data_IF_392991024069
#
_entry.id   IF_392991024069
#
_cell.length_a   1.000
_cell.length_b   1.000
_cell.length_c   1.000
_cell.angle_alpha   90.00
_cell.angle_beta   90.00
_cell.angle_gamma   90.00
#
_symmetry.space_group_name_H-M   'P 1'
#
loop_
_entity.id
_entity.type
_entity.pdbx_description
1 polymer ?
#
# COMPACT_ATOMS: atom_id res chain seq x y z
N UNK A 1 -9.84 0.94 10.59
CA UNK A 1 -9.19 2.51 11.11
C UNK A 1 -10.25 3.36 11.09
N UNK A 2 -9.94 4.61 12.09
CA UNK A 2 -10.80 5.62 12.84
C UNK A 2 -10.55 6.79 11.66
N UNK A 3 -11.34 7.12 11.00
CA UNK A 3 -11.48 7.71 9.06
C UNK A 3 -12.26 8.89 9.48
N UNK A 4 -12.25 10.40 10.14
CA UNK A 4 -13.28 11.68 9.64
C UNK A 4 -13.59 11.71 8.22
N UNK A 5 -15.24 11.97 8.04
CA UNK A 5 -15.80 11.99 7.11
C UNK A 5 -15.00 12.81 6.04
N UNK A 6 -14.23 14.18 6.41
CA UNK A 6 -13.72 14.84 5.81
C UNK A 6 -12.54 14.36 4.84
N UNK A 7 -11.83 13.14 5.70
CA UNK A 7 -10.48 12.24 4.79
C UNK A 7 -10.84 11.12 4.67
N UNK A 8 -12.35 10.37 4.53
CA UNK A 8 -12.68 9.36 3.61
C UNK A 8 -12.41 9.57 1.91
N UNK A 9 -11.90 8.66 1.74
CA UNK A 9 -11.52 8.41 0.53
C UNK A 9 -12.49 7.45 -0.10
N UNK A 10 -13.39 7.08 -1.46
CA UNK A 10 -14.09 6.58 -1.56
C UNK A 10 -13.99 6.23 -3.45
N UNK A 11 -13.08 6.95 -3.89
CA UNK A 11 -12.84 6.83 -5.32
C UNK A 11 -12.11 5.12 -5.16
N UNK A 12 -12.45 4.45 -5.82
CA UNK A 12 -11.46 3.08 -6.07
C UNK A 12 -10.67 2.81 -7.33
N UNK A 13 -10.62 3.83 -7.98
CA UNK A 13 -9.84 4.22 -9.11
C UNK A 13 -8.49 4.70 -8.32
N UNK A 14 -8.92 5.90 -7.39
CA UNK A 14 -7.76 6.68 -6.49
C UNK A 14 -6.77 5.66 -5.79
N UNK A 15 -7.86 4.86 -5.17
CA UNK A 15 -7.01 3.81 -4.28
C UNK A 15 -6.48 2.78 -4.49
N UNK A 16 -6.45 2.54 -6.02
CA UNK A 16 -6.34 1.72 -6.45
C UNK A 16 -5.17 1.58 -6.95
N UNK A 17 -4.97 3.04 -7.60
CA UNK A 17 -3.61 3.79 -8.08
C UNK A 17 -2.86 3.91 -7.05
N UNK A 18 -2.85 4.75 -5.72
CA UNK A 18 -2.16 4.26 -4.90
C UNK A 18 -1.39 3.34 -4.26
N UNK A 19 -2.26 2.08 -4.01
CA UNK A 19 -1.86 0.66 -3.99
C UNK A 19 -0.74 0.31 -4.66
N UNK A 20 -1.07 0.16 -6.16
CA UNK A 20 0.15 0.37 -7.06
C UNK A 20 1.57 1.16 -6.85
N UNK A 21 0.77 2.40 -6.26
CA UNK A 21 2.43 3.39 -5.84
C UNK A 21 3.10 3.18 -5.12
N UNK A 22 2.78 2.19 -3.76
CA UNK A 22 2.89 2.52 -2.58
C UNK A 22 3.36 0.41 -2.31
N UNK A 23 3.42 -0.53 -3.03
CA UNK A 23 2.81 -1.70 -3.13
C UNK A 23 4.20 -2.44 -1.58
N UNK A 24 4.85 -1.39 -1.30
CA UNK A 24 5.40 -2.08 0.21
C UNK A 24 4.97 -2.24 1.44
N UNK A 25 3.94 -3.15 1.56
CA UNK A 25 2.98 -3.43 2.62
C UNK A 25 3.55 -4.04 3.98
N UNK A 26 2.43 -3.14 4.76
CA UNK A 26 2.61 -4.73 6.11
C UNK A 26 1.44 -5.12 6.14
N UNK A 27 1.32 -6.97 6.16
CA UNK A 27 0.60 -7.31 6.33
C UNK A 27 0.51 -8.41 7.78
N UNK A 28 -0.95 -8.13 8.20
CA UNK A 28 -0.89 -8.08 9.56
C UNK A 28 -2.57 -9.01 9.60
N UNK A 29 -1.74 -10.04 10.27
CA UNK A 29 -2.75 -11.31 10.99
C UNK A 29 -3.33 -11.70 12.64
N UNK A 30 -3.93 -11.66 12.89
CA UNK A 30 -3.79 -11.92 14.71
C UNK A 30 -3.63 -13.33 15.08
N UNK A 31 -2.64 -13.78 15.84
CA UNK A 31 -2.58 -15.14 16.10
C UNK A 31 -2.48 -15.15 17.80
N UNK A 32 -3.99 -16.22 17.98
CA UNK A 32 -3.97 -16.10 19.60
C UNK A 32 -4.31 -14.71 20.47
N UNK A 33 -4.76 -13.78 19.82
CA UNK A 33 -5.26 -12.40 19.94
C UNK A 33 -4.30 -11.54 20.31
N UNK A 34 -3.06 -11.74 19.64
CA UNK A 34 -1.35 -11.55 19.22
C UNK A 34 -1.60 -10.92 17.64
N UNK A 35 -1.53 -9.29 17.35
CA UNK A 35 -1.18 -9.11 16.34
C UNK A 35 0.63 -9.66 15.56
N UNK A 36 0.53 -10.30 14.80
CA UNK A 36 1.88 -10.67 13.83
C UNK A 36 2.20 -10.05 12.60
N UNK A 37 3.03 -9.37 12.17
CA UNK A 37 3.34 -8.75 10.81
C UNK A 37 4.50 -9.23 10.31
N UNK A 38 4.36 -8.99 8.84
CA UNK A 38 5.27 -9.08 8.10
C UNK A 38 5.33 -7.36 7.14
N UNK A 39 6.61 -7.39 6.84
CA UNK A 39 6.46 -6.29 5.59
C UNK A 39 7.01 -7.23 4.34
N UNK A 40 6.06 -6.45 3.08
CA UNK A 40 5.98 -7.75 1.75
C UNK A 40 5.45 -6.72 0.62
N UNK A 41 6.30 -6.98 0.10
CA UNK A 41 5.94 -6.70 -1.76
C UNK A 41 4.97 -7.28 -2.55
N UNK A 42 3.90 -6.40 -2.71
CA UNK A 42 2.63 -6.57 -2.94
C UNK A 42 2.36 -6.54 -4.61
N UNK A 43 1.56 -7.66 -5.48
CA UNK A 43 1.46 -6.78 -6.36
C UNK A 43 -0.43 -6.41 -6.33
N UNK A 44 -1.16 -6.23 -7.41
CA UNK A 44 -1.92 -5.57 -6.93
C UNK A 44 -2.84 -6.03 -8.53
N UNK A 45 -3.87 -6.58 -8.33
CA UNK A 45 -4.51 -7.03 -9.59
C UNK A 45 -6.19 -6.59 -9.32
N UNK A 46 -6.85 -6.91 -10.71
CA UNK A 46 -8.77 -6.99 -10.83
C UNK A 46 -8.62 -7.95 -11.54
N UNK A 47 -9.75 -9.27 -10.52
CA UNK A 47 -10.24 -10.33 -11.69
C UNK A 47 -11.24 -10.18 -12.82
N UNK A 48 -11.45 -11.06 -13.27
CA UNK A 48 -12.83 -10.51 -14.57
C UNK A 48 -14.17 -10.08 -13.63
N UNK A 49 -14.56 -10.48 -12.51
CA UNK A 49 -15.76 -10.15 -11.78
C UNK A 49 -15.46 -8.36 -10.98
N UNK A 50 -13.95 -8.11 -11.21
CA UNK A 50 -13.93 -6.42 -10.64
C UNK A 50 -13.38 -6.63 -9.23
N UNK A 51 -12.78 -8.10 -8.69
CA UNK A 51 -13.10 -7.87 -7.25
C UNK A 51 -11.07 -7.72 -7.41
N UNK A 52 -11.09 -7.08 -6.32
CA UNK A 52 -9.40 -7.11 -5.93
C UNK A 52 -8.51 -7.54 -6.00
N UNK A 53 -7.54 -7.97 -5.76
CA UNK A 53 -6.64 -9.04 -6.07
C UNK A 53 -5.32 -8.88 -5.29
N UNK A 54 -4.71 -9.64 -4.79
CA UNK A 54 -3.39 -8.99 -3.84
C UNK A 54 -2.03 -9.80 -3.83
N UNK A 55 -1.70 -10.14 -4.37
CA UNK A 55 -0.90 -11.31 -4.66
C UNK A 55 0.94 -10.63 -4.11
N UNK A 56 1.53 -11.52 -3.74
CA UNK A 56 2.86 -11.46 -3.23
C UNK A 56 3.70 -12.84 -2.65
N UNK A 57 5.03 -12.62 -2.41
CA UNK A 57 5.59 -14.06 -1.73
C UNK A 57 5.96 -13.76 -0.98
N UNK A 58 6.98 -14.56 0.23
CA UNK A 58 7.71 -14.59 1.41
C UNK A 58 8.73 -15.70 1.52
N UNK A 59 9.68 -15.40 2.17
CA UNK A 59 10.47 -16.79 2.32
C UNK A 59 10.15 -18.18 3.03
N UNK A 60 9.81 -19.04 2.96
CA UNK A 60 9.26 -20.40 3.34
C UNK A 60 9.28 -20.60 4.84
N UNK A 61 11.16 -19.85 5.33
CA UNK A 61 11.22 -19.75 6.79
C UNK A 61 10.32 -18.93 7.51
N UNK A 62 9.59 -18.00 6.98
CA UNK A 62 8.77 -17.14 7.67
C UNK A 62 7.81 -17.67 8.13
N UNK A 63 7.43 -18.04 9.13
CA UNK A 63 6.16 -19.03 9.73
C UNK A 63 5.11 -18.06 9.36
N UNK A 64 4.45 -16.90 8.93
CA UNK A 64 3.38 -15.82 8.85
C UNK A 64 2.66 -16.96 8.19
N UNK A 65 2.43 -17.34 7.08
CA UNK A 65 2.17 -18.25 5.54
C UNK A 65 1.55 -19.32 6.17
N UNK A 66 2.11 -20.24 6.80
CA UNK A 66 1.42 -21.41 7.63
C UNK A 66 0.22 -21.09 8.79
N UNK A 67 0.14 -19.44 8.94
CA UNK A 67 -1.25 -19.26 9.87
C UNK A 67 -2.03 -18.95 8.76
N UNK A 68 -2.41 -18.71 7.62
CA UNK A 68 -3.11 -18.08 6.86
C UNK A 68 -4.32 -19.24 6.24
N UNK A 69 -5.47 -18.78 6.54
CA UNK A 69 -6.85 -19.32 6.93
C UNK A 69 -7.84 -18.55 5.86
N UNK A 70 -8.81 -19.42 5.22
CA UNK A 70 -9.70 -19.18 4.65
C UNK A 70 -10.88 -18.42 5.22
N UNK A 71 -10.68 -18.29 6.59
CA UNK A 71 -12.37 -17.94 7.50
C UNK A 71 -10.90 -17.17 8.05
N UNK A 72 -9.90 -16.54 8.10
CA UNK A 72 -9.49 -15.66 8.90
C UNK A 72 -8.94 -14.18 8.13
N UNK A 73 -9.50 -13.46 8.03
CA UNK A 73 -9.23 -12.46 7.31
C UNK A 73 -7.73 -11.48 7.97
N UNK A 74 -6.71 -11.46 6.79
CA UNK A 74 -5.76 -10.45 6.99
C UNK A 74 -5.75 -8.95 6.79
N UNK A 75 -5.05 -8.37 7.13
CA UNK A 75 -4.84 -6.85 7.10
C UNK A 75 -3.91 -6.78 6.35
N UNK A 76 -3.76 -5.88 5.07
CA UNK A 76 -2.81 -5.11 4.72
C UNK A 76 -3.08 -3.77 4.65
N UNK A 77 -1.65 -3.06 5.05
CA UNK A 77 -1.75 -1.80 5.74
C UNK A 77 -0.53 -1.07 4.47
N UNK A 78 -1.12 0.10 3.74
CA UNK A 78 0.02 0.99 2.48
C UNK A 78 -0.30 2.21 2.84
N UNK A 79 0.95 2.39 3.47
CA UNK A 79 1.87 4.02 4.18
C UNK A 79 2.01 4.76 2.59
N UNK A 80 1.43 5.73 2.48
CA UNK A 80 1.90 6.94 1.58
C UNK A 80 2.91 7.97 2.53
N UNK A 81 2.79 8.93 2.10
CA UNK A 81 3.76 10.00 2.37
C UNK A 81 2.96 10.70 3.90
N UNK A 82 3.30 11.31 4.60
CA UNK A 82 3.10 12.14 5.32
C UNK A 82 3.65 13.01 5.94
N UNK A 83 3.61 14.21 7.01
CA UNK A 83 4.05 15.55 7.07
C UNK A 83 3.51 16.25 8.69
N UNK A 84 3.93 16.41 9.18
CA UNK A 84 3.97 17.69 10.18
C UNK A 84 3.20 19.08 9.93
N UNK A 85 1.85 19.47 10.21
CA UNK A 85 1.38 20.77 9.88
C UNK A 85 1.47 21.80 10.95
N UNK A 86 2.18 22.77 10.42
CA UNK A 86 2.42 23.42 11.88
C UNK A 86 1.44 24.70 11.90
N UNK A 87 0.53 24.85 13.11
CA UNK A 87 0.13 25.37 13.26
C UNK A 87 -0.47 27.38 13.24
N UNK A 88 1.09 27.78 12.94
CA UNK A 88 1.89 29.20 12.32
C UNK A 88 1.04 28.88 11.45
N UNK A 89 0.63 28.18 10.12
CA UNK A 89 0.61 28.50 8.86
C UNK A 89 -0.88 28.58 8.02
N UNK A 90 -1.35 28.96 9.40
CA UNK A 90 -2.93 29.34 9.50
C UNK A 90 -3.27 30.84 9.71
N UNK A 91 -4.50 31.40 9.03
CA UNK A 91 -4.48 32.88 9.30
C UNK A 91 -5.43 32.97 10.23
N UNK A 92 -5.72 32.11 11.31
CA UNK A 92 -6.33 31.73 12.30
C UNK A 92 -5.81 30.85 13.57
N UNK A 93 -5.94 31.09 14.61
CA UNK A 93 -5.94 30.41 15.53
C UNK A 93 -5.99 28.97 15.63
N UNK A 94 -5.15 27.90 15.33
CA UNK A 94 -5.23 26.52 15.45
C UNK A 94 -4.43 25.38 16.05
N UNK A 95 -4.53 24.69 16.01
CA UNK A 95 -4.05 23.93 16.75
C UNK A 95 -2.71 22.96 15.38
N UNK A 96 -1.55 22.16 15.92
CA UNK A 96 -0.95 21.19 15.29
C UNK A 96 -1.43 20.05 14.88
N UNK A 97 -1.27 19.57 13.21
CA UNK A 97 -1.89 18.48 12.94
C UNK A 97 -1.04 17.56 12.29
N UNK A 98 -1.44 16.55 11.93
CA UNK A 98 -0.85 15.33 10.89
C UNK A 98 -1.18 15.39 9.26
N UNK A 99 -0.58 15.73 8.42
CA UNK A 99 -1.18 15.07 6.61
C UNK A 99 -0.90 13.83 6.52
N UNK A 100 -1.30 12.93 5.78
CA UNK A 100 -1.07 11.61 5.67
C UNK A 100 -2.13 11.12 4.48
N UNK A 101 -1.90 9.55 3.86
CA UNK A 101 -2.55 8.60 3.14
C UNK A 101 -1.75 7.27 3.61
N UNK A 102 -3.10 6.79 3.96
CA UNK A 102 -3.17 5.39 4.77
C UNK A 102 -4.33 4.74 3.68
N UNK A 103 -4.12 3.43 3.43
CA UNK A 103 -5.29 2.41 2.73
C UNK A 103 -4.99 1.10 3.70
N UNK A 104 -6.15 0.46 3.94
CA UNK A 104 -6.55 -0.60 4.25
C UNK A 104 -7.06 -1.91 4.01
N UNK A 105 -6.42 -2.65 3.55
CA UNK A 105 -7.23 -3.78 2.97
C UNK A 105 -7.46 -4.95 3.77
N UNK A 106 -8.80 -5.18 4.08
CA UNK A 106 -8.55 -6.61 4.53
C UNK A 106 -9.52 -7.76 2.89
N UNK A 107 -8.90 -8.74 3.80
CA UNK A 107 -9.35 -9.76 3.02
C UNK A 107 -8.95 -11.40 3.32
N UNK A 108 -9.27 -12.59 2.36
CA UNK A 108 -9.02 -13.53 2.84
C UNK A 108 -7.56 -14.02 2.43
N UNK A 109 -6.97 -14.47 2.67
CA UNK A 109 -5.24 -14.99 2.34
C UNK A 109 -6.06 -16.40 1.79
N UNK A 110 -5.35 -16.92 0.09
CA UNK A 110 -5.01 -18.40 -0.01
C UNK A 110 -3.18 -18.48 0.20
N UNK A 111 -2.56 -19.64 0.39
CA UNK A 111 -1.26 -20.18 -0.09
C UNK A 111 -0.86 -20.57 -1.11
N UNK A 112 0.28 -19.99 -1.90
CA UNK A 112 0.52 -20.75 -3.47
C UNK A 112 1.67 -21.04 -3.19
N UNK A 113 1.50 -22.66 -3.04
CA UNK A 113 2.90 -23.73 -2.44
C UNK A 113 3.81 -23.97 -4.13
N UNK A 114 4.49 -23.27 -4.94
CA UNK A 114 4.86 -23.63 -6.02
C UNK A 114 4.11 -23.41 -7.74
N UNK A 115 4.65 -24.45 -8.54
CA UNK A 115 4.06 -24.55 -9.78
C UNK A 115 3.37 -22.96 -10.63
N UNK A 116 3.58 -23.09 -11.45
CA UNK A 116 2.98 -21.73 -12.61
C UNK A 116 2.65 -20.50 -11.57
N UNK A 117 1.76 -20.55 -10.75
CA UNK A 117 1.03 -19.44 -10.01
C UNK A 117 1.89 -18.70 -9.33
N UNK A 118 2.91 -19.60 -8.61
CA UNK A 118 4.06 -18.71 -8.48
C UNK A 118 5.09 -18.60 -9.14
N UNK A 119 5.55 -19.18 -10.04
CA UNK A 119 6.16 -18.25 -11.02
C UNK A 119 5.30 -16.73 -11.70
N UNK A 120 4.29 -16.92 -11.98
CA UNK A 120 3.82 -15.62 -12.64
C UNK A 120 3.89 -14.54 -11.43
N UNK A 121 3.57 -15.00 -10.26
CA UNK A 121 3.47 -13.88 -8.94
C UNK A 121 5.31 -13.44 -9.43
N UNK A 122 5.95 -13.99 -9.08
CA UNK A 122 7.56 -14.12 -9.17
C UNK A 122 7.80 -12.91 -10.29
N UNK A 123 7.70 -13.58 -11.81
CA UNK A 123 7.81 -13.06 -13.00
C UNK A 123 7.27 -11.78 -13.18
N UNK A 124 5.55 -11.37 -12.80
CA UNK A 124 5.29 -10.22 -12.63
C UNK A 124 6.48 -9.13 -11.68
N UNK A 125 6.51 -9.41 -10.30
CA UNK A 125 6.93 -8.29 -9.41
C UNK A 125 8.27 -8.21 -10.14
N UNK A 126 8.84 -8.99 -10.77
CA UNK A 126 10.76 -9.05 -11.71
C UNK A 126 10.24 -8.09 -12.44
N UNK A 127 9.24 -8.05 -13.36
CA UNK A 127 8.80 -6.96 -14.75
C UNK A 127 8.59 -6.05 -14.29
N UNK A 128 7.83 -5.66 -12.94
CA UNK A 128 7.46 -4.17 -12.33
C UNK A 128 9.07 -3.56 -12.45
N UNK A 129 9.52 -4.32 -11.37
CA UNK A 129 10.92 -3.30 -10.87
C UNK A 129 12.45 -3.63 -12.02
N UNK A 130 12.46 -4.31 -12.93
CA UNK A 130 13.55 -4.70 -14.16
C UNK A 130 13.19 -3.94 -15.16
N UNK A 131 12.86 -2.12 -15.07
CA UNK A 131 12.38 -2.04 -16.26
C UNK A 131 13.71 -1.62 -16.96
N UNK A 132 14.88 -1.28 -16.42
CA UNK A 132 16.00 -1.05 -17.04
C UNK A 132 17.17 -2.33 -17.93
N UNK A 133 16.31 -3.35 -16.70
CA UNK A 133 17.44 -4.53 -17.13
C UNK A 133 16.68 -5.72 -18.15
N UNK A 134 17.59 -6.67 -18.87
CA UNK A 134 16.81 -7.92 -19.75
C UNK A 134 16.80 -9.13 -18.34
N UNK A 135 17.23 -8.69 -17.27
CA UNK A 135 16.89 -9.71 -16.39
C UNK A 135 14.97 -9.76 -15.90
N UNK A 136 14.81 -11.65 -15.95
CA UNK A 136 13.62 -11.98 -16.40
C UNK A 136 13.45 -13.37 -15.53
N UNK A 137 12.62 -13.70 -14.91
CA UNK A 137 12.28 -15.02 -14.74
C UNK A 137 12.68 -16.11 -15.69
N UNK A 138 12.24 -15.93 -16.90
CA UNK A 138 12.29 -16.59 -17.92
C UNK A 138 13.90 -16.85 -18.67
N UNK A 139 14.73 -15.92 -18.32
CA UNK A 139 16.03 -15.72 -18.72
C UNK A 139 17.15 -16.62 -17.68
N UNK A 140 16.39 -17.02 -16.11
CA UNK A 140 17.29 -17.85 -15.46
C UNK A 140 17.36 -19.39 -15.81
N UNK A 141 18.48 -19.60 -15.24
CA UNK A 141 18.63 -21.52 -15.74
C UNK A 141 17.67 -22.29 -14.96
N UNK A 142 16.65 -22.96 -15.41
CA UNK A 142 15.68 -23.78 -14.76
C UNK A 142 16.06 -24.43 -13.22
N UNK A 143 16.70 -24.60 -13.15
CA UNK A 143 17.77 -25.23 -12.11
C UNK A 143 17.48 -24.42 -10.80
N UNK A 144 18.55 -23.25 -11.04
CA UNK A 144 18.12 -22.20 -10.10
C UNK A 144 16.64 -21.66 -9.78
N UNK A 145 16.18 -21.09 -10.98
CA UNK A 145 14.78 -20.39 -10.66
C UNK A 145 13.87 -21.82 -9.81
N UNK A 146 13.56 -22.79 -10.09
CA UNK A 146 13.66 -23.83 -9.30
C UNK A 146 13.88 -24.09 -7.64
N UNK A 147 15.46 -23.97 -7.70
CA UNK A 147 15.84 -23.93 -6.18
C UNK A 147 15.94 -22.74 -5.30
N UNK A 148 15.40 -21.34 -6.05
CA UNK A 148 14.65 -20.26 -5.43
C UNK A 148 13.19 -19.94 -4.99
N UNK A 149 12.43 -20.86 -5.68
CA UNK A 149 11.07 -20.90 -6.06
C UNK A 149 11.06 -22.07 -5.05
N UNK A 150 11.64 -22.91 -4.61
CA UNK A 150 11.83 -24.18 -3.12
C UNK A 150 11.82 -23.35 -2.21
N UNK A 151 12.42 -22.06 -2.05
CA UNK A 151 12.78 -20.91 -1.02
C UNK A 151 11.32 -20.53 -0.64
N UNK A 152 10.77 -20.35 -1.63
CA UNK A 152 10.01 -19.21 -1.12
C UNK A 152 8.07 -19.78 -1.29
N UNK A 153 7.42 -19.22 -0.99
CA UNK A 153 5.78 -19.35 -0.56
C UNK A 153 5.10 -18.16 -1.13
N UNK A 154 4.20 -18.23 -2.21
CA UNK A 154 3.39 -17.32 -2.53
C UNK A 154 2.32 -17.54 -1.87
N UNK A 155 1.42 -15.73 -1.61
CA UNK A 155 0.45 -15.81 -1.36
C UNK A 155 -1.03 -15.01 -2.51
N UNK A 156 -1.54 -15.36 -2.23
CA UNK A 156 -2.84 -14.26 -2.57
C UNK A 156 -4.18 -13.91 -1.43
N UNK A 157 -4.58 -12.79 -1.83
CA UNK A 157 -5.81 -11.84 -0.64
C UNK A 157 -6.61 -11.50 -1.57
N UNK A 158 -7.55 -12.25 -1.34
CA UNK A 158 -9.31 -12.02 -1.94
C UNK A 158 -9.60 -10.47 -1.20
N UNK A 159 -9.53 -9.34 -1.65
CA UNK A 159 -10.37 -8.23 -0.64
C UNK A 159 -11.59 -8.28 -0.82
N UNK A 160 -12.04 -7.84 0.50
CA UNK A 160 -13.38 -7.79 0.71
C UNK A 160 -13.73 -6.51 1.29
N UNK A 161 -12.83 -6.08 1.95
CA UNK A 161 -13.29 -4.88 2.83
C UNK A 161 -12.01 -3.16 2.39
N UNK A 162 -12.19 -2.42 1.73
CA UNK A 162 -11.68 -1.16 1.53
C UNK A 162 -12.04 -0.04 2.97
N UNK A 163 -10.79 0.51 3.17
CA UNK A 163 -10.39 1.72 4.70
C UNK A 163 -9.55 3.00 3.77
N UNK A 164 -9.69 3.72 3.16
CA UNK A 164 -8.51 4.94 2.93
C UNK A 164 -8.76 6.07 3.40
N UNK A 165 -7.65 6.43 4.16
CA UNK A 165 -8.08 8.03 4.62
C UNK A 165 -6.87 9.05 4.19
N UNK A 166 -7.33 9.96 3.33
CA UNK A 166 -6.40 11.04 2.25
C UNK A 166 -6.61 11.77 2.95
N UNK A 167 -6.06 12.02 4.44
CA UNK A 167 -6.06 13.15 5.32
C UNK A 167 -5.04 14.38 4.58
N UNK A 168 -6.20 15.23 4.15
CA UNK A 168 -4.59 16.76 3.12
C UNK A 168 -5.62 18.20 3.70
N UNK A 169 -5.71 18.33 4.58
CA UNK A 169 -6.30 19.44 5.45
C UNK A 169 -7.52 19.52 4.47
N UNK A 170 -8.57 19.08 4.03
CA UNK A 170 -9.29 19.18 3.33
C UNK A 170 -10.54 20.18 3.75
N UNK A 171 -10.62 20.01 5.34
CA UNK A 171 -11.71 20.82 6.20
C UNK A 171 -11.02 22.12 6.05
N UNK A 172 -9.72 22.84 5.53
CA UNK A 172 -9.51 24.03 5.56
C UNK A 172 -10.31 24.81 4.35
N UNK A 173 -10.47 25.80 4.69
CA UNK A 173 -10.66 26.77 3.35
C UNK A 173 -9.84 27.30 2.66
N UNK A 174 -10.06 27.96 1.86
CA UNK A 174 -8.68 28.10 0.45
C UNK A 174 -7.71 28.70 0.67
N UNK A 175 -7.64 29.77 1.26
CA UNK A 175 -6.55 31.02 1.65
C UNK A 175 -5.19 29.74 2.74
N UNK A 176 -6.26 29.02 4.05
CA UNK A 176 -5.49 28.08 4.61
C UNK A 176 -4.27 26.89 3.99
N UNK A 177 -5.25 26.38 3.36
CA UNK A 177 -5.05 25.26 1.89
C UNK A 177 -4.08 25.69 1.13
N UNK A 178 -4.11 27.00 0.56
CA UNK A 178 -3.21 27.23 -0.27
C UNK A 178 -1.84 27.45 0.89
N UNK A 179 -1.47 28.14 2.16
CA UNK A 179 -0.85 28.41 2.57
C UNK A 179 0.11 27.63 3.56
N UNK A 180 -0.87 26.10 3.65
CA UNK A 180 -0.13 25.21 3.91
C UNK A 180 0.60 24.31 2.76
N UNK A 181 0.50 24.08 1.26
CA UNK A 181 0.89 23.93 0.46
C UNK A 181 2.33 24.67 0.20
N UNK A 182 2.21 25.92 0.16
CA UNK A 182 3.37 26.51 0.38
C UNK A 182 4.44 26.77 1.05
N UNK A 183 3.89 26.46 2.39
CA UNK A 183 4.94 26.28 3.47
C UNK A 183 5.50 24.81 3.08
N UNK A 184 5.33 23.38 2.90
CA UNK A 184 4.97 22.66 2.62
C UNK A 184 6.64 22.10 1.47
N UNK A 185 6.15 23.34 0.35
CA UNK A 185 7.18 23.16 -0.59
C UNK A 185 8.15 24.14 -0.12
N UNK A 186 8.21 25.22 0.81
CA UNK A 186 9.28 25.85 1.14
C UNK A 186 10.18 25.21 2.20
N UNK A 187 9.94 23.90 2.64
CA UNK A 187 10.11 23.27 3.88
C UNK A 187 10.97 21.95 3.21
N UNK A 188 10.80 22.27 2.06
CA UNK A 188 11.51 21.08 0.56
C UNK A 188 11.79 19.33 1.35
N UNK A 189 11.39 19.30 2.49
CA UNK A 189 11.81 17.80 1.77
C UNK A 189 10.89 17.10 1.43
N UNK A 190 10.95 15.58 1.21
CA UNK A 190 10.59 14.60 0.68
C UNK A 190 9.38 14.28 0.34
N UNK A 191 8.76 13.98 2.10
CA UNK A 191 7.47 14.23 2.46
C UNK A 191 6.75 15.21 2.36
N UNK A 192 6.92 16.27 2.57
CA UNK A 192 6.59 17.59 2.58
C UNK A 192 6.10 17.54 1.17
N UNK A 193 7.20 17.74 0.21
CA UNK A 193 6.88 18.14 -1.17
C UNK A 193 5.83 16.93 -2.25
N UNK A 194 5.97 15.52 -1.58
CA UNK A 194 4.85 14.77 -1.93
C UNK A 194 3.13 14.63 -1.40
N UNK A 195 3.20 15.66 -0.45
CA UNK A 195 2.27 15.86 0.36
C UNK A 195 1.88 16.99 -0.34
N UNK A 196 2.04 18.12 -0.60
CA UNK A 196 2.06 19.32 -1.23
C UNK A 196 1.50 19.07 -2.87
N UNK A 197 2.05 17.85 -3.50
CA UNK A 197 1.41 17.54 -4.80
C UNK A 197 0.18 16.78 -4.36
N UNK A 198 0.40 15.91 -4.39
CA UNK A 198 -0.91 15.03 -3.25
C UNK A 198 -2.40 16.53 -2.93
N UNK A 199 -2.07 17.31 -2.06
CA UNK A 199 -3.02 18.70 -1.56
C UNK A 199 -3.54 19.05 -3.19
N UNK A 200 -2.43 18.70 -3.84
CA UNK A 200 -2.69 20.31 -5.39
C UNK A 200 -3.48 19.27 -6.14
N UNK A 201 -3.28 18.10 -6.29
CA UNK A 201 -4.05 16.81 -7.43
C UNK A 201 -5.51 17.05 -6.50
N UNK A 202 -5.96 17.19 -5.10
CA UNK A 202 -7.02 16.58 -4.33
C UNK A 202 -8.32 18.13 -4.56
N UNK A 203 -7.43 19.54 -4.94
CA UNK A 203 -8.03 20.45 -4.66
C UNK A 203 -7.57 21.56 -5.19
N UNK A 204 -8.16 21.94 -6.57
CA UNK A 204 -7.62 23.21 -7.29
C UNK A 204 -7.79 24.27 -7.11
N UNK A 205 -7.07 25.16 -6.46
CA UNK A 205 -7.13 26.34 -6.31
C UNK A 205 -6.60 27.57 -6.86
#
# INVERSE_FOLDING_TARGET
MYISHFYREEDLRKIADFVREHDFATLVLAENNVPVASHLLVDFQTDADGTWLLSGHMARANPLWQKFDSDRAVLLIFGGPNTYISPTWYNHLNVPTWNYIAVHLYGFPRVIDGGDELHDILARLIRRYETKSDYRMETLPSDFAEKQMQGTVGFQVKVTRVEASFKLSQNRDDEDYANVIRHLKERGDEQSLAIAEQMTKNRKI
#
